data_IF_842070276387
#
_entry.id   IF_842070276387
#
_cell.length_a   1.000
_cell.length_b   1.000
_cell.length_c   1.000
_cell.angle_alpha   90.00
_cell.angle_beta   90.00
_cell.angle_gamma   90.00
#
_symmetry.space_group_name_H-M   'P 1'
#
loop_
_entity.id
_entity.type
_entity.pdbx_description
1 polymer ?
#
# COMPACT_ATOMS: atom_id res chain seq x y z
N UNK A 1 -24.39 -8.87 -18.14
CA UNK A 1 -24.18 -8.75 -16.61
C UNK A 1 -25.11 -7.65 -16.28
N UNK A 2 -26.17 -7.81 -15.61
CA UNK A 2 -27.43 -7.22 -14.67
C UNK A 2 -26.72 -6.35 -13.69
N UNK A 3 -26.60 -5.31 -14.03
CA UNK A 3 -26.33 -4.45 -12.74
C UNK A 3 -27.30 -4.68 -11.93
N UNK A 4 -27.12 -5.01 -10.50
CA UNK A 4 -27.72 -5.11 -9.91
C UNK A 4 -28.19 -3.46 -9.52
N UNK A 5 -29.50 -3.14 -9.49
CA UNK A 5 -29.67 -1.63 -9.26
C UNK A 5 -29.84 -1.85 -7.57
N UNK A 6 -28.80 -1.05 -6.72
CA UNK A 6 -28.21 -0.77 -5.48
C UNK A 6 -29.63 -0.04 -5.08
N UNK A 7 -30.59 -0.79 -4.05
CA UNK A 7 -31.84 -0.57 -4.17
C UNK A 7 -31.13 0.46 -2.98
N UNK A 8 -31.70 1.81 -3.05
CA UNK A 8 -31.41 2.91 -1.71
C UNK A 8 -32.28 2.37 -0.75
N UNK A 9 -31.08 1.83 0.18
CA UNK A 9 -31.56 1.06 1.42
C UNK A 9 -31.31 2.17 2.55
N UNK A 10 -31.12 2.69 2.40
CA UNK A 10 -31.17 3.81 4.09
C UNK A 10 -31.80 5.01 3.17
N UNK A 11 -33.07 5.41 3.93
CA UNK A 11 -33.83 6.44 3.54
C UNK A 11 -33.22 7.43 3.45
N UNK A 12 -33.42 8.62 2.06
CA UNK A 12 -32.75 10.06 1.93
C UNK A 12 -32.77 10.48 3.77
N UNK A 13 -31.00 10.99 3.93
CA UNK A 13 -30.84 11.47 5.03
C UNK A 13 -31.15 13.38 4.78
N UNK A 14 -32.40 13.89 4.55
CA UNK A 14 -32.94 14.82 4.79
C UNK A 14 -32.22 15.76 5.41
N UNK A 15 -31.52 16.46 5.64
CA UNK A 15 -30.74 17.76 5.85
C UNK A 15 -30.13 16.65 7.47
N UNK A 16 -29.64 17.91 8.46
CA UNK A 16 -29.34 17.46 9.61
C UNK A 16 -30.47 17.31 10.28
N UNK A 17 -30.43 16.27 11.27
CA UNK A 17 -31.39 16.04 12.38
C UNK A 17 -31.39 17.28 13.58
N UNK A 18 -32.57 17.75 13.22
CA UNK A 18 -32.61 18.67 14.07
C UNK A 18 -32.74 18.34 15.76
N UNK A 19 -33.15 17.02 16.25
CA UNK A 19 -32.47 16.77 17.56
C UNK A 19 -31.65 15.34 17.56
N UNK A 20 -31.37 14.82 19.30
CA UNK A 20 -30.49 14.19 19.34
C UNK A 20 -31.31 12.58 18.96
N UNK A 21 -30.22 11.70 18.31
CA UNK A 21 -31.00 10.35 18.30
C UNK A 21 -31.07 9.69 18.86
N UNK A 22 -31.27 8.70 19.66
CA UNK A 22 -31.28 7.48 20.14
C UNK A 22 -30.54 6.49 19.93
N UNK A 23 -28.77 5.80 20.63
CA UNK A 23 -28.12 4.61 20.13
C UNK A 23 -29.21 3.47 19.53
N UNK A 24 -30.50 3.01 19.87
CA UNK A 24 -30.95 1.86 19.61
C UNK A 24 -31.48 2.26 18.15
N UNK A 25 -31.88 3.50 18.32
CA UNK A 25 -32.71 3.74 17.24
C UNK A 25 -31.68 3.87 16.08
N UNK A 26 -30.32 4.27 15.73
CA UNK A 26 -29.70 4.46 14.86
C UNK A 26 -28.87 2.91 14.10
N UNK A 27 -28.72 2.34 15.55
CA UNK A 27 -28.21 0.53 15.01
C UNK A 27 -29.28 -0.13 14.96
N UNK A 28 -30.42 0.20 14.83
CA UNK A 28 -32.09 -0.02 14.33
C UNK A 28 -31.68 -0.04 12.36
N UNK A 29 -31.45 1.12 12.68
CA UNK A 29 -31.16 1.50 10.96
C UNK A 29 -30.06 1.07 10.60
N UNK A 30 -28.99 0.91 11.23
CA UNK A 30 -27.54 0.69 10.30
C UNK A 30 -27.63 -1.03 10.07
N UNK A 31 -28.52 -1.51 11.09
CA UNK A 31 -28.34 -3.47 10.88
C UNK A 31 -28.40 -3.70 9.49
N UNK A 32 -30.40 -3.12 8.51
CA UNK A 32 -30.29 -3.56 7.79
C UNK A 32 -29.06 -3.28 6.62
N UNK A 33 -28.57 -1.63 6.58
CA UNK A 33 -27.80 -1.85 5.39
C UNK A 33 -25.96 -2.38 5.60
N UNK A 34 -25.83 -3.01 6.69
CA UNK A 34 -24.75 -3.68 7.09
C UNK A 34 -25.21 -5.16 6.76
N UNK A 35 -25.96 -5.71 6.62
CA UNK A 35 -26.61 -7.06 6.15
C UNK A 35 -26.82 -6.90 4.43
N UNK A 36 -26.82 -6.00 3.72
CA UNK A 36 -27.06 -5.63 2.49
C UNK A 36 -25.52 -5.71 1.96
N UNK A 37 -24.48 -5.48 2.59
CA UNK A 37 -23.16 -5.50 2.32
C UNK A 37 -22.31 -6.59 2.21
N UNK A 38 -21.71 -6.77 1.49
CA UNK A 38 -20.63 -7.98 1.80
C UNK A 38 -19.88 -8.07 2.74
N UNK A 39 -19.92 -8.97 2.98
CA UNK A 39 -19.72 -9.66 4.54
C UNK A 39 -18.26 -10.32 4.46
N UNK A 40 -17.25 -8.75 3.99
CA UNK A 40 -15.64 -9.49 4.67
C UNK A 40 -15.31 -10.60 5.14
N UNK A 41 -15.54 -10.52 6.37
CA UNK A 41 -15.20 -11.18 7.71
C UNK A 41 -16.16 -12.92 7.21
N UNK A 42 -16.77 -12.95 6.36
CA UNK A 42 -17.22 -14.20 5.97
C UNK A 42 -16.04 -15.32 4.93
N UNK A 43 -16.28 -16.86 5.27
CA UNK A 43 -15.15 -17.72 4.85
C UNK A 43 -14.89 -17.92 3.10
N UNK A 44 -16.43 -17.49 3.00
CA UNK A 44 -16.33 -17.54 1.43
C UNK A 44 -15.95 -16.45 0.69
N UNK A 45 -15.70 -15.47 1.49
CA UNK A 45 -15.07 -14.17 0.62
C UNK A 45 -13.44 -14.10 -0.06
N UNK A 46 -14.00 -14.04 -0.80
CA UNK A 46 -12.40 -14.32 -1.99
C UNK A 46 -11.83 -13.25 -2.74
N UNK A 47 -13.04 -12.11 -2.72
CA UNK A 47 -13.23 -10.80 -3.69
C UNK A 47 -12.44 -9.58 -2.99
N UNK A 48 -11.55 -8.79 -3.98
CA UNK A 48 -11.38 -7.30 -3.69
C UNK A 48 -9.98 -7.73 -2.59
N UNK A 49 -9.02 -8.80 -2.58
CA UNK A 49 -8.00 -8.31 -2.05
C UNK A 49 -7.82 -8.88 -0.53
N UNK A 50 -8.93 -7.43 0.13
CA UNK A 50 -8.94 -6.75 1.64
C UNK A 50 -9.80 -8.14 2.10
N UNK A 51 -9.04 -8.69 3.80
CA UNK A 51 -9.22 -9.85 4.05
C UNK A 51 -10.25 -9.47 5.19
N UNK A 52 -10.72 -10.65 5.99
CA UNK A 52 -12.27 -10.07 6.96
C UNK A 52 -11.13 -9.62 7.94
N UNK A 53 -11.58 -9.06 9.06
CA UNK A 53 -10.85 -8.13 10.46
C UNK A 53 -11.24 -9.57 11.61
N UNK A 54 -9.87 -9.69 12.08
CA UNK A 54 -9.61 -10.95 13.21
C UNK A 54 -10.47 -10.01 14.51
N UNK A 55 -10.91 -10.79 15.29
CA UNK A 55 -11.68 -10.73 16.47
C UNK A 55 -11.14 -9.34 17.60
N UNK A 56 -9.73 -10.03 17.71
CA UNK A 56 -8.68 -9.44 18.33
C UNK A 56 -8.50 -8.28 18.16
N UNK A 57 -8.18 -7.51 16.81
CA UNK A 57 -7.76 -6.23 16.30
C UNK A 57 -9.29 -5.19 16.18
N UNK A 58 -10.11 -5.76 15.90
CA UNK A 58 -11.76 -5.47 16.09
C UNK A 58 -11.21 -4.53 17.50
N UNK A 59 -11.37 -5.82 18.65
CA UNK A 59 -11.12 -5.05 20.07
C UNK A 59 -10.10 -3.98 20.26
N UNK A 60 -8.92 -4.49 19.82
CA UNK A 60 -8.18 -3.09 19.92
C UNK A 60 -8.39 -1.92 19.65
N UNK A 61 -9.25 -2.36 18.14
CA UNK A 61 -9.48 -0.92 17.39
C UNK A 61 -10.45 -0.09 18.40
N UNK A 62 -11.40 -1.12 19.05
CA UNK A 62 -12.75 -0.18 20.15
C UNK A 62 -11.87 0.42 21.48
N UNK A 63 -10.84 -0.64 21.72
CA UNK A 63 -9.76 0.49 22.96
C UNK A 63 -9.10 1.63 22.39
N UNK A 64 -8.21 1.91 21.13
CA UNK A 64 -7.94 2.83 20.51
C UNK A 64 -8.70 3.45 20.57
N UNK A 65 -10.12 3.55 19.37
CA UNK A 65 -11.55 4.20 19.52
C UNK A 65 -11.60 4.96 21.09
N UNK A 66 -12.34 4.23 21.75
CA UNK A 66 -12.62 5.03 23.51
C UNK A 66 -11.75 5.45 24.20
N UNK A 67 -10.35 4.94 24.51
CA UNK A 67 -8.89 5.67 24.73
C UNK A 67 -8.93 7.10 24.49
N UNK A 68 -9.11 6.92 22.86
CA UNK A 68 -8.49 8.41 21.73
C UNK A 68 -7.35 9.19 22.47
N UNK A 69 -6.49 8.87 22.64
CA UNK A 69 -5.06 9.01 23.24
C UNK A 69 -4.56 9.83 21.99
N UNK A 70 -3.84 10.76 22.31
CA UNK A 70 -3.14 11.67 21.35
C UNK A 70 -1.87 11.25 21.24
N UNK A 71 -1.22 10.72 20.15
CA UNK A 71 0.02 9.90 20.06
C UNK A 71 0.64 10.66 18.35
N UNK A 72 0.68 12.02 18.34
CA UNK A 72 1.00 12.59 17.21
C UNK A 72 2.35 13.20 17.89
N UNK A 73 2.30 13.22 18.59
CA UNK A 73 3.91 13.88 19.77
C UNK A 73 4.63 13.01 20.84
N UNK A 74 5.46 12.38 21.04
CA UNK A 74 5.68 11.18 22.29
C UNK A 74 5.40 11.84 23.77
N UNK A 75 5.78 13.01 23.93
CA UNK A 75 5.31 13.23 25.32
C UNK A 75 4.24 13.16 25.78
N UNK A 76 2.96 13.70 25.18
CA UNK A 76 1.92 13.13 26.07
C UNK A 76 1.34 11.68 26.02
N UNK A 77 2.14 10.58 25.26
CA UNK A 77 1.83 9.31 25.02
C UNK A 77 2.96 8.59 24.88
N UNK A 78 4.20 8.20 25.23
CA UNK A 78 5.59 7.52 25.18
C UNK A 78 5.20 6.52 24.96
N UNK A 79 4.24 5.52 25.97
CA UNK A 79 4.37 4.02 25.58
C UNK A 79 3.79 4.03 24.49
N UNK A 80 2.46 4.75 24.27
CA UNK A 80 1.77 4.38 23.15
C UNK A 80 2.59 4.59 21.87
N UNK A 81 3.75 5.73 21.57
CA UNK A 81 4.43 5.64 20.66
C UNK A 81 5.20 4.67 20.64
N UNK A 82 5.99 4.45 21.90
CA UNK A 82 6.52 3.15 21.58
C UNK A 82 6.34 1.83 20.99
N UNK A 83 4.97 1.44 21.55
CA UNK A 83 4.11 0.27 20.09
C UNK A 83 4.32 0.62 19.01
N UNK A 84 4.02 1.77 18.70
CA UNK A 84 3.87 2.28 17.20
C UNK A 84 5.14 1.94 16.46
N UNK A 85 6.42 2.49 17.12
CA UNK A 85 7.86 2.14 16.93
C UNK A 85 8.15 0.77 17.09
N UNK A 86 8.10 -0.16 18.04
CA UNK A 86 7.90 -1.32 17.93
C UNK A 86 7.12 -2.19 16.77
N UNK A 87 5.73 -1.67 16.61
CA UNK A 87 5.35 -2.56 15.20
C UNK A 87 5.84 -2.26 14.27
N UNK A 88 6.61 -0.91 13.79
CA UNK A 88 7.27 -0.86 12.76
C UNK A 88 8.58 -1.45 12.31
N UNK A 89 9.22 -2.27 13.80
CA UNK A 89 10.55 -2.60 14.05
C UNK A 89 9.72 -4.28 13.83
N UNK A 90 9.16 -5.15 13.84
CA UNK A 90 8.25 -5.99 13.85
C UNK A 90 8.41 -6.20 12.24
N UNK A 91 7.86 -5.31 11.87
CA UNK A 91 6.87 -5.31 10.31
C UNK A 91 8.25 -5.53 9.53
N UNK A 92 9.62 -4.69 9.79
CA UNK A 92 10.83 -4.22 9.11
C UNK A 92 11.36 -5.83 9.30
N UNK A 93 12.00 -6.63 10.85
CA UNK A 93 12.37 -7.58 10.81
C UNK A 93 11.75 -8.51 10.11
N UNK A 94 10.19 -9.12 9.85
CA UNK A 94 9.35 -9.53 9.08
C UNK A 94 9.87 -10.02 7.54
N UNK A 95 10.15 -8.33 7.18
CA UNK A 95 10.56 -8.30 6.01
C UNK A 95 11.89 -8.71 5.62
N UNK A 96 12.69 -9.08 6.64
CA UNK A 96 14.20 -9.22 6.84
C UNK A 96 15.05 -7.86 6.76
N UNK A 97 14.77 -6.71 6.66
CA UNK A 97 14.99 -4.75 7.10
C UNK A 97 16.02 -5.11 8.44
N UNK A 98 17.61 -4.71 7.46
CA UNK A 98 18.18 -4.18 9.53
C UNK A 98 17.36 -3.45 10.22
N UNK A 99 17.46 -3.58 11.70
CA UNK A 99 17.32 -2.84 12.72
C UNK A 99 17.64 -1.41 12.66
N UNK A 100 18.22 -0.62 11.52
CA UNK A 100 18.49 0.41 11.06
C UNK A 100 16.96 1.31 10.30
N UNK A 101 16.47 0.17 10.09
CA UNK A 101 15.27 0.74 9.15
C UNK A 101 14.15 1.36 10.14
N UNK A 102 13.56 2.22 9.44
CA UNK A 102 12.76 3.39 10.00
C UNK A 102 11.44 3.04 9.10
N UNK A 103 10.61 3.80 9.39
CA UNK A 103 9.25 3.51 9.20
C UNK A 103 8.02 4.40 9.44
N UNK A 104 6.80 4.77 8.57
CA UNK A 104 5.62 4.89 9.47
C UNK A 104 4.68 4.10 8.70
N UNK A 105 3.74 4.70 9.68
CA UNK A 105 2.10 3.59 9.60
C UNK A 105 0.86 4.58 9.15
N UNK A 106 0.62 4.46 8.18
CA UNK A 106 -0.65 4.93 7.40
C UNK A 106 -1.77 4.73 7.39
N UNK A 107 -2.87 5.06 6.73
CA UNK A 107 -4.43 4.68 6.23
C UNK A 107 -4.28 3.90 5.31
N UNK A 108 -3.01 2.90 4.58
CA UNK A 108 -3.07 2.11 3.42
C UNK A 108 -1.96 2.03 2.55
N UNK A 109 -1.82 1.16 2.00
CA UNK A 109 -0.82 1.41 0.31
C UNK A 109 -0.73 2.38 -0.15
N UNK A 110 -1.65 3.38 -0.64
CA UNK A 110 -1.90 4.66 -1.67
C UNK A 110 -0.90 5.49 -0.45
N UNK A 111 -1.38 6.10 0.67
CA UNK A 111 -0.37 6.82 1.65
C UNK A 111 0.78 6.10 1.69
N UNK A 112 1.27 4.92 1.93
CA UNK A 112 2.50 4.68 1.78
C UNK A 112 3.15 4.54 0.72
N UNK A 113 2.85 4.43 -0.53
CA UNK A 113 3.31 4.44 -2.19
C UNK A 113 3.62 6.01 -2.48
N UNK A 114 2.51 6.94 -1.50
CA UNK A 114 2.89 8.65 -2.05
C UNK A 114 4.16 9.08 -1.03
N UNK A 115 4.02 8.41 0.60
CA UNK A 115 5.27 8.78 1.30
C UNK A 115 6.05 8.31 0.69
N UNK A 116 6.68 6.77 0.00
CA UNK A 116 8.06 6.28 -0.56
C UNK A 116 8.21 7.22 -1.84
N UNK A 117 7.53 7.65 -2.37
CA UNK A 117 7.72 8.46 -4.07
C UNK A 117 8.40 9.35 -3.51
N UNK A 118 7.44 10.38 -2.66
CA UNK A 118 8.03 11.61 -2.17
C UNK A 118 9.92 11.53 -1.37
N UNK A 119 9.74 10.49 -0.66
CA UNK A 119 11.26 10.39 -0.30
C UNK A 119 11.97 9.80 -1.10
N UNK A 120 11.97 8.92 -2.40
CA UNK A 120 12.56 8.68 -2.77
C UNK A 120 12.94 10.03 -4.37
N UNK A 121 12.38 10.62 -4.50
CA UNK A 121 11.97 12.11 -5.11
C UNK A 121 12.93 13.27 -4.33
N UNK A 122 12.84 12.85 -3.47
CA UNK A 122 14.04 14.28 -1.95
C UNK A 122 15.36 13.16 -2.37
N UNK A 123 15.71 11.90 -2.02
CA UNK A 123 16.99 11.14 -1.85
C UNK A 123 17.55 11.33 -3.30
N UNK A 124 16.91 11.16 -4.36
CA UNK A 124 17.42 11.06 -5.78
C UNK A 124 17.58 12.41 -6.65
N UNK A 125 16.49 13.61 -6.49
CA UNK A 125 16.53 14.33 -7.44
C UNK A 125 16.64 15.82 -6.86
N UNK A 126 17.09 16.78 -8.08
CA UNK A 126 16.92 18.12 -7.09
C UNK A 126 15.45 18.51 -6.83
N UNK A 127 15.91 20.20 -6.72
CA UNK A 127 14.28 20.37 -6.64
C UNK A 127 13.72 20.88 -7.53
N UNK A 128 14.51 20.63 -8.81
CA UNK A 128 14.12 21.17 -9.66
C UNK A 128 13.59 19.32 -10.53
N UNK A 129 12.24 18.81 -9.89
CA UNK A 129 12.24 17.42 -10.78
C UNK A 129 11.52 17.25 -12.12
N UNK A 130 11.77 18.33 -12.72
CA UNK A 130 10.79 18.43 -13.76
C UNK A 130 11.46 16.96 -14.96
N UNK A 131 12.76 16.68 -14.75
CA UNK A 131 13.10 15.59 -16.06
C UNK A 131 13.20 13.94 -15.38
N UNK A 132 12.78 13.95 -13.96
CA UNK A 132 12.40 13.29 -12.88
C UNK A 132 11.63 11.60 -13.85
N UNK A 133 11.90 10.72 -13.52
CA UNK A 133 11.23 9.47 -14.12
C UNK A 133 11.20 8.32 -13.31
N UNK A 134 9.70 8.14 -13.00
CA UNK A 134 9.46 7.00 -12.50
C UNK A 134 8.79 5.60 -13.27
N UNK A 135 9.77 4.26 -12.99
CA UNK A 135 9.29 3.19 -14.08
C UNK A 135 8.53 1.97 -12.79
N UNK A 136 7.10 1.79 -13.42
CA UNK A 136 5.98 1.15 -13.34
C UNK A 136 5.68 -0.05 -14.29
N UNK A 137 4.82 -1.50 -13.95
CA UNK A 137 4.36 -2.41 -14.76
C UNK A 137 2.69 -2.10 -15.65
N UNK A 138 2.56 -2.90 -16.56
CA UNK A 138 1.02 -2.46 -16.81
C UNK A 138 0.34 -3.03 -15.63
N UNK A 139 0.38 -3.93 -14.92
CA UNK A 139 -0.02 -4.82 -13.68
C UNK A 139 -0.15 -3.59 -12.61
N UNK A 140 1.24 -2.69 -12.28
CA UNK A 140 1.03 -2.00 -11.13
C UNK A 140 -0.39 -1.15 -10.86
N UNK A 141 -0.57 -1.17 -9.60
CA UNK A 141 -1.93 -0.87 -9.07
C UNK A 141 -1.85 0.61 -9.11
N UNK A 142 -2.99 1.25 -9.49
CA UNK A 142 -3.35 2.54 -9.92
C UNK A 142 -2.94 3.59 -9.08
N UNK A 143 -2.53 3.16 -7.74
CA UNK A 143 -2.37 4.12 -6.53
C UNK A 143 -1.03 4.48 -6.75
N UNK A 144 -0.16 3.86 -7.60
CA UNK A 144 0.88 4.58 -8.02
C UNK A 144 1.45 5.71 -8.71
N UNK A 145 0.72 5.75 -10.16
CA UNK A 145 0.73 6.59 -10.39
C UNK A 145 -0.43 8.22 -10.28
N UNK A 146 -1.54 7.52 -9.58
CA UNK A 146 -2.22 8.59 -8.54
C UNK A 146 -1.06 9.11 -7.20
N UNK A 147 -0.83 8.58 -6.72
CA UNK A 147 0.52 8.72 -5.80
C UNK A 147 1.60 10.13 -6.78
N UNK A 148 2.09 9.76 -7.62
CA UNK A 148 3.02 10.18 -8.48
C UNK A 148 2.60 11.94 -8.60
N UNK A 149 1.14 11.28 -9.12
CA UNK A 149 0.60 13.22 -9.79
C UNK A 149 0.46 13.65 -8.36
N UNK A 150 -0.06 13.50 -7.40
CA UNK A 150 0.12 14.09 -5.88
C UNK A 150 1.70 14.89 -5.84
N UNK A 151 2.44 14.10 -5.47
CA UNK A 151 4.15 14.53 -5.97
C UNK A 151 4.73 14.92 -6.48
N UNK A 152 3.72 15.92 -7.49
CA UNK A 152 3.81 16.78 -8.58
C UNK A 152 4.09 15.94 -9.94
N UNK A 153 4.45 14.53 -9.96
CA UNK A 153 4.80 14.32 -11.76
C UNK A 153 3.80 14.53 -12.70
N UNK A 154 4.05 14.91 -13.51
CA UNK A 154 3.28 14.58 -14.73
C UNK A 154 2.98 13.65 -15.46
N UNK A 155 1.46 12.38 -16.04
CA UNK A 155 1.53 11.43 -16.25
C UNK A 155 2.58 11.12 -17.46
N UNK A 156 3.33 11.77 -17.83
CA UNK A 156 4.30 11.11 -18.60
C UNK A 156 5.44 10.79 -18.32
N UNK A 157 6.18 11.17 -17.41
CA UNK A 157 7.08 10.92 -16.40
C UNK A 157 6.84 9.90 -15.61
N UNK A 158 5.57 8.79 -15.49
CA UNK A 158 5.31 7.84 -15.02
C UNK A 158 5.65 6.98 -16.58
N UNK A 159 6.42 6.08 -16.12
CA UNK A 159 6.53 5.28 -17.49
C UNK A 159 6.64 3.82 -17.29
N UNK A 160 5.52 3.13 -17.86
CA UNK A 160 4.66 2.24 -18.06
C UNK A 160 6.24 0.93 -18.97
N UNK A 161 6.51 -0.17 -18.23
CA UNK A 161 7.12 -0.88 -18.71
C UNK A 161 6.39 -2.11 -18.86
N UNK A 162 6.73 -2.97 -20.50
CA UNK A 162 6.42 -4.18 -20.80
C UNK A 162 6.12 -5.38 -19.95
N UNK A 163 5.61 -6.56 -19.76
CA UNK A 163 5.42 -7.54 -19.04
C UNK A 163 6.22 -8.97 -19.60
N UNK A 164 6.06 -9.30 -19.30
CA UNK A 164 6.73 -10.85 -19.58
C UNK A 164 5.60 -12.05 -19.35
N UNK A 165 5.67 -13.09 -19.75
CA UNK A 165 4.24 -13.99 -20.24
C UNK A 165 4.03 -13.87 -18.90
N UNK A 166 4.33 -14.08 -17.60
CA UNK A 166 4.49 -14.63 -16.25
C UNK A 166 3.44 -13.06 -15.68
N UNK A 167 3.35 -12.05 -16.19
CA UNK A 167 2.66 -10.64 -15.70
C UNK A 167 4.03 -10.23 -15.21
N UNK A 168 5.05 -10.22 -15.28
CA UNK A 168 6.27 -9.49 -14.05
C UNK A 168 6.68 -8.51 -15.02
N UNK A 169 7.00 -7.39 -14.53
CA UNK A 169 7.95 -6.51 -15.46
C UNK A 169 8.91 -7.09 -16.22
N UNK A 170 9.20 -6.92 -17.47
CA UNK A 170 10.44 -7.37 -18.31
C UNK A 170 11.74 -6.96 -17.89
N UNK A 171 12.87 -7.43 -17.39
CA UNK A 171 13.85 -6.15 -16.95
C UNK A 171 14.77 -6.01 -18.12
N UNK A 172 14.53 -6.31 -19.44
CA UNK A 172 15.40 -6.24 -20.50
C UNK A 172 14.87 -4.91 -20.95
N UNK A 173 13.17 -5.01 -21.39
CA UNK A 173 12.36 -3.82 -21.47
C UNK A 173 12.64 -2.53 -20.32
N UNK A 174 12.83 -2.78 -18.93
CA UNK A 174 12.83 -2.08 -18.24
C UNK A 174 14.23 -1.35 -18.58
N UNK A 175 15.37 -1.88 -18.76
CA UNK A 175 16.91 -1.83 -18.59
C UNK A 175 16.92 -0.59 -20.22
N UNK A 176 16.17 -1.19 -20.98
CA UNK A 176 16.02 -0.46 -22.59
C UNK A 176 15.19 1.38 -22.42
N UNK A 177 14.63 1.26 -21.28
CA UNK A 177 13.24 2.27 -20.87
C UNK A 177 14.52 3.12 -20.25
N UNK A 178 15.08 2.59 -19.39
CA UNK A 178 15.52 3.75 -18.64
C UNK A 178 17.11 4.56 -19.64
N UNK A 179 17.90 3.69 -20.15
CA UNK A 179 18.49 3.57 -20.99
C UNK A 179 18.47 4.79 -22.27
N UNK A 180 16.64 4.77 -22.84
CA UNK A 180 16.16 5.78 -23.70
C UNK A 180 15.94 6.95 -22.92
N UNK A 181 15.54 7.01 -21.95
CA UNK A 181 15.19 8.27 -20.86
C UNK A 181 15.93 9.07 -20.65
N UNK A 182 17.39 8.42 -20.50
CA UNK A 182 18.61 8.86 -20.43
C UNK A 182 19.21 9.57 -21.52
N UNK A 183 19.19 9.23 -22.54
CA UNK A 183 19.84 9.90 -23.71
C UNK A 183 19.11 10.50 -23.97
N UNK A 184 17.78 11.02 -23.54
CA UNK A 184 16.73 11.65 -23.58
C UNK A 184 17.10 13.49 -22.83
N UNK A 185 18.15 13.09 -21.85
CA UNK A 185 18.78 14.29 -20.57
C UNK A 185 17.27 14.02 -19.50
N UNK A 186 15.96 12.99 -19.84
CA UNK A 186 15.93 12.95 -18.69
C UNK A 186 16.88 11.73 -17.27
N UNK A 187 16.09 12.16 -15.91
CA UNK A 187 16.57 11.32 -14.49
C UNK A 187 15.96 10.12 -14.20
N UNK A 188 16.08 9.60 -14.90
CA UNK A 188 15.39 7.95 -13.88
C UNK A 188 15.80 7.88 -12.70
N UNK A 189 15.29 7.99 -11.73
CA UNK A 189 15.07 7.80 -10.42
C UNK A 189 13.98 6.74 -9.39
N UNK A 190 12.91 6.21 -9.81
CA UNK A 190 12.54 5.14 -9.20
C UNK A 190 11.92 4.10 -10.01
N UNK A 191 12.44 3.08 -9.66
CA UNK A 191 11.56 1.52 -9.72
C UNK A 191 10.68 1.28 -9.15
N UNK A 192 9.20 0.78 -9.66
CA UNK A 192 8.44 0.24 -8.77
C UNK A 192 8.52 -1.27 -8.96
N UNK A 193 8.21 -2.20 -8.09
CA UNK A 193 8.41 -3.73 -8.13
C UNK A 193 7.45 -4.43 -7.35
N UNK A 194 6.45 -4.91 -7.90
CA UNK A 194 5.42 -5.18 -7.60
C UNK A 194 5.59 -6.78 -6.67
N UNK A 195 4.83 -6.73 -5.78
CA UNK A 195 4.94 -8.12 -4.59
C UNK A 195 3.05 -8.54 -4.72
N UNK A 196 2.95 -9.55 -5.61
CA UNK A 196 1.85 -9.93 -5.73
C UNK A 196 0.94 -8.35 -6.28
N UNK A 197 0.87 -8.40 -7.53
CA UNK A 197 -0.15 -7.64 -8.29
C UNK A 197 -1.70 -7.74 -8.10
N UNK A 198 -2.67 -6.90 -8.19
CA UNK A 198 -3.67 -6.74 -7.52
C UNK A 198 -5.08 -7.85 -8.55
N UNK A 199 -4.31 -7.65 -9.71
CA UNK A 199 -5.10 -8.62 -10.71
C UNK A 199 -4.41 -9.70 -11.35
N UNK A 200 -3.33 -10.39 -10.69
CA UNK A 200 -2.83 -11.17 -11.10
C UNK A 200 -2.14 -12.10 -9.92
N UNK A 201 -1.93 -12.03 -8.99
CA UNK A 201 -0.87 -11.58 -8.02
C UNK A 201 0.50 -11.89 -8.55
N UNK A 202 0.78 -11.55 -9.30
CA UNK A 202 2.45 -12.06 -9.87
C UNK A 202 3.37 -10.94 -9.16
N UNK A 203 4.85 -11.38 -9.23
CA UNK A 203 5.55 -11.02 -8.11
C UNK A 203 6.58 -11.11 -8.91
N UNK A 204 7.45 -9.88 -9.10
CA UNK A 204 8.57 -9.34 -9.98
C UNK A 204 9.57 -9.75 -9.68
N UNK A 205 10.70 -9.92 -10.10
CA UNK A 205 12.04 -10.22 -10.08
C UNK A 205 12.48 -9.74 -9.12
N UNK A 206 12.31 -9.58 -8.26
CA UNK A 206 13.19 -8.29 -6.99
C UNK A 206 14.84 -8.41 -7.29
N UNK A 207 15.34 -9.42 -7.00
CA UNK A 207 17.10 -9.41 -7.35
C UNK A 207 17.61 -8.83 -8.59
N UNK A 208 16.93 -9.03 -9.57
CA UNK A 208 16.99 -8.33 -11.23
C UNK A 208 16.50 -6.60 -11.02
N UNK A 209 15.25 -6.46 -10.38
CA UNK A 209 15.36 -5.07 -10.43
C UNK A 209 16.55 -4.56 -9.76
N UNK A 210 16.33 -4.94 -8.01
CA UNK A 210 17.47 -4.18 -7.46
C UNK A 210 18.86 -4.18 -8.07
N UNK A 211 19.53 -4.74 -8.55
CA UNK A 211 20.52 -4.87 -9.55
C UNK A 211 20.52 -3.74 -10.61
N UNK A 212 19.39 -3.36 -11.17
CA UNK A 212 19.25 -2.68 -12.15
C UNK A 212 19.12 -1.60 -11.42
N UNK A 213 18.23 -1.17 -10.19
CA UNK A 213 18.49 0.11 -9.54
C UNK A 213 19.65 0.26 -8.81
N UNK A 214 20.47 -0.17 -8.50
CA UNK A 214 21.64 0.00 -8.13
C UNK A 214 22.50 0.36 -9.12
N UNK A 215 22.57 -0.41 -10.49
CA UNK A 215 23.47 -0.29 -11.70
C UNK A 215 23.48 1.53 -11.93
N UNK A 216 21.98 1.95 -12.00
CA UNK A 216 21.74 3.07 -12.55
C UNK A 216 21.15 4.29 -11.17
N UNK A 217 21.54 3.79 -10.03
CA UNK A 217 21.47 4.56 -8.58
C UNK A 217 20.06 4.99 -8.64
N UNK A 218 19.22 3.95 -8.64
CA UNK A 218 17.89 4.34 -8.96
C UNK A 218 17.10 3.84 -7.30
N UNK A 219 16.15 4.43 -6.95
CA UNK A 219 15.49 3.71 -5.88
C UNK A 219 14.47 2.34 -5.94
N UNK A 220 14.73 1.65 -5.96
CA UNK A 220 13.84 0.27 -5.73
C UNK A 220 12.62 0.60 -4.32
N UNK A 221 11.76 0.87 -5.06
CA UNK A 221 10.21 0.35 -3.98
C UNK A 221 9.31 -0.79 -4.74
N UNK A 222 9.52 -1.27 -2.98
CA UNK A 222 8.50 -3.03 -3.16
C UNK A 222 7.37 -2.42 -3.25
N UNK A 223 6.14 -2.44 -4.10
CA UNK A 223 4.50 -2.72 -3.58
C UNK A 223 4.52 -3.82 -3.00
N UNK A 224 4.41 -4.01 -2.06
CA UNK A 224 4.02 -5.43 -1.39
C UNK A 224 3.10 -5.19 -0.33
N UNK A 225 1.41 -4.38 -0.59
CA UNK A 225 1.07 -3.88 -0.31
C UNK A 225 -0.15 -5.21 -0.14
N UNK A 226 -0.05 -5.51 -0.70
CA UNK A 226 -0.91 -7.44 -1.17
C UNK A 226 0.40 -8.96 -0.56
N UNK A 227 1.40 -8.75 -1.45
CA UNK A 227 1.57 -9.94 -1.33
C UNK A 227 2.57 -10.30 0.07
N UNK A 228 3.15 -9.00 1.30
CA UNK A 228 4.32 -8.54 1.29
C UNK A 228 3.94 -10.28 2.65
N UNK A 229 2.93 -10.09 3.15
CA UNK A 229 2.88 -11.05 4.04
C UNK A 229 2.65 -12.53 4.12
N UNK A 230 2.06 -12.53 2.43
CA UNK A 230 2.74 -14.07 2.38
C UNK A 230 4.10 -14.56 2.47
N UNK A 231 4.90 -13.86 3.28
CA UNK A 231 6.48 -14.24 3.74
C UNK A 231 6.15 -14.62 5.18
N UNK A 232 5.22 -15.03 5.83
CA UNK A 232 4.60 -15.74 6.54
C UNK A 232 4.40 -17.09 6.77
N UNK A 233 3.81 -17.36 5.25
CA UNK A 233 3.85 -18.52 5.02
C UNK A 233 4.55 -19.42 4.65
N UNK A 234 4.66 -21.18 4.17
CA UNK A 234 5.70 -21.64 4.55
C UNK A 234 6.82 -21.56 3.16
N UNK A 235 6.01 -21.09 1.89
CA UNK A 235 7.53 -21.11 1.76
C UNK A 235 7.12 -19.23 1.00
N UNK A 236 6.88 -18.71 1.66
CA UNK A 236 7.18 -17.25 1.43
C UNK A 236 8.53 -16.18 1.49
N UNK A 237 9.20 -16.64 1.88
CA UNK A 237 10.77 -16.13 1.70
C UNK A 237 11.39 -16.47 0.50
N UNK A 238 10.84 -17.52 -0.24
CA UNK A 238 11.33 -17.99 -1.67
C UNK A 238 10.91 -17.63 -2.74
N UNK A 239 9.33 -16.66 -2.49
CA UNK A 239 8.56 -16.36 -3.53
C UNK A 239 8.99 -14.66 -3.75
N UNK A 240 9.63 -14.38 -2.25
CA UNK A 240 10.27 -12.66 -2.68
C UNK A 240 11.72 -12.87 -2.34
N UNK A 241 12.66 -13.37 -2.88
CA UNK A 241 14.58 -13.02 -2.58
C UNK A 241 14.88 -11.57 -2.50
N UNK A 242 15.53 -11.22 -1.44
CA UNK A 242 16.30 -10.06 -1.50
C UNK A 242 15.18 -8.63 -1.79
N UNK A 243 14.08 -9.35 -0.97
CA UNK A 243 13.23 -8.13 -0.97
C UNK A 243 13.83 -6.96 0.08
N UNK A 244 14.61 -7.02 0.95
CA UNK A 244 14.85 -6.43 2.31
C UNK A 244 16.17 -5.35 1.39
N UNK A 245 16.54 -5.93 0.04
CA UNK A 245 17.73 -4.99 -0.69
C UNK A 245 17.04 -3.57 -1.27
N UNK A 246 15.81 -3.22 -0.92
CA UNK A 246 14.57 -2.47 -1.73
C UNK A 246 14.73 -1.04 -1.03
N UNK A 247 15.13 -0.28 -1.42
CA UNK A 247 15.13 0.86 -0.94
C UNK A 247 13.86 1.31 0.08
N UNK A 248 12.41 1.02 0.01
CA UNK A 248 11.54 1.09 0.73
C UNK A 248 9.99 -0.17 0.09
N UNK A 249 9.77 -0.24 0.80
CA UNK A 249 8.07 -1.27 1.08
C UNK A 249 7.30 -0.73 1.81
N UNK A 250 5.63 -0.71 0.75
CA UNK A 250 4.98 -0.74 1.29
C UNK A 250 4.04 -2.05 1.31
N UNK A 251 3.18 -2.23 2.93
CA UNK A 251 3.02 -2.83 3.46
C UNK A 251 1.27 -2.75 3.97
N UNK A 252 -0.03 -3.89 3.77
CA UNK A 252 -1.23 -3.56 4.10
C UNK A 252 -1.41 -4.88 5.15
N UNK A 253 -1.28 -4.49 5.92
CA UNK A 253 -1.75 -4.99 7.60
C UNK A 253 -3.10 -5.85 7.23
N UNK A 254 -3.95 -4.27 7.24
CA UNK A 254 -5.41 -4.58 6.61
C UNK A 254 -5.75 -5.36 5.15
N UNK A 255 -4.93 -5.82 4.38
CA UNK A 255 -4.55 -7.23 3.57
C UNK A 255 -4.69 -8.26 4.40
N UNK A 256 -3.06 -8.42 3.83
CA UNK A 256 -2.48 -10.05 4.29
C UNK A 256 -2.36 -10.44 5.74
N UNK A 257 -2.84 -9.33 6.74
CA UNK A 257 -2.75 -9.80 8.32
C UNK A 257 -3.94 -9.78 9.16
N UNK A 258 -5.31 -9.79 8.13
CA UNK A 258 -6.37 -9.62 8.41
C UNK A 258 -6.98 -8.51 9.44
N UNK A 259 -6.18 -7.22 9.37
CA UNK A 259 -6.56 -6.39 10.49
C UNK A 259 -7.43 -5.33 9.76
N UNK A 260 -8.21 -4.85 10.91
CA UNK A 260 -9.36 -3.90 10.11
C UNK A 260 -9.01 -2.54 9.28
N UNK A 261 -9.91 -2.08 8.65
CA UNK A 261 -9.19 -1.13 7.68
C UNK A 261 -8.75 -0.25 8.31
N UNK A 262 -7.58 0.77 7.65
CA UNK A 262 -7.34 1.88 8.20
C UNK A 262 -5.36 1.97 8.36
N UNK A 263 -4.92 0.34 8.61
CA UNK A 263 -3.46 0.26 8.37
C UNK A 263 -2.70 -0.31 7.69
N UNK A 264 -1.76 0.46 7.06
CA UNK A 264 -0.74 0.30 5.75
C UNK A 264 0.67 1.03 6.00
#
# INVERSE_FOLDING_TARGET
HRHAEVERTVGEVEGLPAAPGSLPTILDRLRPAIRKSFNTAGPGYLAFIPGGGIMSAAIADFIAASTNRYVGVRPPAPALAQIEETAIRWLASIMGYPTSAGGILTSGGSLSTLSAIVAAREAKLPDDFSKGTIYISEETHYCVPKAARIAGFRDWQVRKVAIDGRRRVDPKALAQAIERDRMKGLKPFMIVANVGTTNTGAIDEIPRLVSIGRSHSMWVHADAAYGGFFRLAGAGPDLMPEIEECDSITLDPHKGMFLPYGTG
#
